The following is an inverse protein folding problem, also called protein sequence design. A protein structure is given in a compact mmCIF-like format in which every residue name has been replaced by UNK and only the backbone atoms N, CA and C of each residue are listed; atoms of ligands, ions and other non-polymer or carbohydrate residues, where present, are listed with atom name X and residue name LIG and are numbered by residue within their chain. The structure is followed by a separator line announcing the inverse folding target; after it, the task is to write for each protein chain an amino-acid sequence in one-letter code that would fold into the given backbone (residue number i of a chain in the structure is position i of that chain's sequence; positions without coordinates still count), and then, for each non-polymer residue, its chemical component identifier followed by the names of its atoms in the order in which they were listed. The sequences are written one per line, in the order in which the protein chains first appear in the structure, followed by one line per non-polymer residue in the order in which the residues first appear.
data_IF_849435433404
#
_entry.id   IF_849435433404
#
_cell.length_a   1.000
_cell.length_b   1.000
_cell.length_c   1.000
_cell.angle_alpha   90.00
_cell.angle_beta   90.00
_cell.angle_gamma   90.00
#
_symmetry.space_group_name_H-M   'P 1'
#
loop_
_entity.id
_entity.type
_entity.pdbx_description
1 polymer ?
#
# COMPACT_ATOMS: atom_id res chain seq x y z
N UNK A 1 37.31 -21.50 -1.06
CA UNK A 1 36.21 -21.96 -0.82
C UNK A 1 35.33 -21.67 0.58
N UNK A 2 35.98 -21.85 1.72
CA UNK A 2 35.20 -21.14 3.57
C UNK A 2 34.45 -19.54 2.71
N UNK A 3 35.72 -18.81 2.18
CA UNK A 3 35.37 -17.23 1.85
C UNK A 3 33.65 -16.77 1.10
N UNK A 4 33.90 -17.91 -0.02
CA UNK A 4 32.79 -18.00 -1.09
C UNK A 4 31.66 -18.16 -0.28
N UNK A 5 31.22 -19.42 0.56
CA UNK A 5 29.83 -19.94 1.43
C UNK A 5 29.86 -19.03 2.03
N UNK A 6 30.43 -18.20 2.87
CA UNK A 6 30.17 -16.70 3.46
C UNK A 6 29.68 -16.27 2.97
N UNK A 7 30.20 -15.56 1.57
CA UNK A 7 29.43 -14.77 1.09
C UNK A 7 27.93 -14.83 0.37
N UNK A 8 27.88 -15.77 0.21
CA UNK A 8 26.94 -16.36 -0.62
C UNK A 8 26.04 -16.85 0.72
N UNK A 9 26.37 -16.97 1.67
CA UNK A 9 25.04 -16.95 3.40
C UNK A 9 24.72 -16.06 3.33
N UNK A 10 25.69 -14.81 3.50
CA UNK A 10 25.41 -13.68 4.01
C UNK A 10 24.59 -12.83 2.47
N UNK A 11 25.22 -13.03 1.21
CA UNK A 11 24.01 -12.44 0.19
C UNK A 11 22.67 -12.89 0.86
N UNK A 12 22.42 -14.00 0.58
CA UNK A 12 20.99 -14.65 0.85
C UNK A 12 20.46 -14.01 2.11
N UNK A 13 21.04 -13.84 3.27
CA UNK A 13 20.70 -13.25 4.39
C UNK A 13 20.13 -11.78 3.96
N UNK A 14 21.05 -11.02 3.19
CA UNK A 14 20.42 -9.83 2.91
C UNK A 14 19.58 -9.43 2.29
N UNK A 15 19.37 -10.51 1.16
CA UNK A 15 18.53 -10.53 0.18
C UNK A 15 16.71 -10.60 1.27
N UNK A 16 16.86 -11.78 1.69
CA UNK A 16 15.69 -11.87 2.76
C UNK A 16 15.23 -10.31 3.53
N UNK A 17 16.25 -10.31 4.00
CA UNK A 17 15.51 -8.94 5.36
C UNK A 17 14.95 -7.25 3.82
N UNK A 18 15.49 -7.89 3.01
CA UNK A 18 14.95 -6.88 2.12
C UNK A 18 13.55 -6.65 1.35
N UNK A 19 12.97 -8.29 1.86
CA UNK A 19 11.56 -8.94 0.78
C UNK A 19 10.69 -8.10 1.38
N UNK A 20 10.40 -7.96 3.20
CA UNK A 20 9.64 -7.36 3.66
C UNK A 20 9.41 -5.91 3.01
N UNK A 21 10.27 -5.21 3.22
CA UNK A 21 10.51 -4.04 3.04
C UNK A 21 9.69 -3.48 1.54
N UNK A 22 10.32 -4.21 0.40
CA UNK A 22 9.92 -4.13 -0.95
C UNK A 22 8.14 -4.61 -0.84
N UNK A 23 7.53 -5.68 -0.10
CA UNK A 23 6.53 -6.18 0.38
C UNK A 23 5.64 -4.82 0.55
N UNK A 24 6.40 -4.10 1.64
CA UNK A 24 5.93 -2.81 2.30
C UNK A 24 5.42 -1.44 1.43
N UNK A 25 6.38 -1.37 0.90
CA UNK A 25 6.45 -0.37 -0.30
C UNK A 25 5.09 -0.52 -1.20
N UNK A 26 4.88 -1.81 -1.57
CA UNK A 26 4.58 -2.33 -3.01
C UNK A 26 2.58 -1.97 -1.92
N UNK A 27 2.47 -2.61 -0.77
CA UNK A 27 1.00 -2.51 -0.05
C UNK A 27 0.68 -1.47 0.38
N UNK A 28 1.83 -0.33 0.48
CA UNK A 28 0.99 0.86 0.68
C UNK A 28 0.66 1.43 -0.67
N UNK A 29 0.89 1.53 -1.54
CA UNK A 29 0.41 1.65 -3.09
C UNK A 29 -1.05 0.66 -3.22
N UNK A 30 -1.25 -0.37 -2.55
CA UNK A 30 -2.49 -0.98 -2.96
C UNK A 30 -3.73 -0.17 -3.02
N UNK A 31 -4.88 -0.75 -3.24
CA UNK A 31 -6.14 -0.28 -3.09
C UNK A 31 -6.41 -0.95 -1.80
N UNK A 32 -7.42 -0.10 -0.87
CA UNK A 32 -8.64 -0.96 0.54
C UNK A 32 -8.69 -1.93 -0.06
N UNK A 33 -9.18 -1.74 -0.86
CA UNK A 33 -10.50 -3.07 -1.37
C UNK A 33 -9.47 -4.35 -1.39
N UNK A 34 -8.29 -3.93 -2.65
CA UNK A 34 -7.71 -4.83 -2.81
C UNK A 34 -7.16 -5.88 -1.17
N UNK A 35 -6.41 -5.06 -0.80
CA UNK A 35 -5.88 -5.24 0.93
C UNK A 35 -6.89 -5.82 1.76
N UNK A 36 -7.87 -5.52 1.80
CA UNK A 36 -9.00 -6.13 2.58
C UNK A 36 -9.64 -7.32 2.25
N UNK A 37 -9.23 -8.14 0.78
CA UNK A 37 -9.54 -9.16 0.63
C UNK A 37 -8.27 -10.03 0.45
N UNK A 38 -7.50 -9.27 1.11
CA UNK A 38 -6.02 -10.50 1.65
C UNK A 38 -5.11 -10.68 0.48
N UNK A 39 -4.98 -9.69 -0.54
CA UNK A 39 -3.90 -9.92 -1.44
C UNK A 39 -2.81 -10.22 -1.19
N UNK A 40 -1.91 -11.38 -1.23
CA UNK A 40 -0.47 -11.05 -0.68
C UNK A 40 0.27 -10.69 -1.84
N UNK A 41 -0.21 -10.53 -3.02
CA UNK A 41 0.81 -10.46 -4.25
C UNK A 41 1.70 -9.31 -4.23
N UNK A 42 3.27 -9.02 -5.24
CA UNK A 42 4.09 -7.83 -4.80
C UNK A 42 3.40 -7.07 -6.06
N UNK A 43 2.26 -7.20 -6.82
CA UNK A 43 2.45 -5.87 -8.16
C UNK A 43 1.03 -5.22 -7.32
N UNK A 44 0.38 -3.93 -7.48
CA UNK A 44 -0.68 -3.40 -7.03
C UNK A 44 -1.45 -3.69 -8.12
N UNK A 45 -3.00 -4.67 -7.89
CA UNK A 45 -3.31 -5.47 -8.85
C UNK A 45 -5.15 -5.07 -8.46
N UNK A 46 -5.91 -4.41 -9.38
CA UNK A 46 -6.97 -4.18 -9.13
C UNK A 46 -7.56 -5.10 -9.85
N UNK A 47 -8.64 -5.82 -9.18
CA UNK A 47 -9.89 -7.13 -9.64
C UNK A 47 -11.14 -6.00 -9.63
N UNK A 48 -12.10 -5.68 -10.83
CA UNK A 48 -12.85 -5.22 -11.48
C UNK A 48 -13.77 -5.82 -12.21
N UNK A 49 -14.70 -5.69 -12.22
CA UNK A 49 -15.85 -6.39 -13.17
C UNK A 49 -15.97 -4.84 -14.30
N UNK A 50 -15.84 -5.59 -15.54
CA UNK A 50 -16.03 -4.63 -16.68
C UNK A 50 -17.56 -5.29 -16.90
N UNK A 51 -18.17 -4.25 -17.86
CA UNK A 51 -19.04 -4.89 -19.03
C UNK A 51 -18.99 -4.08 -20.22
N UNK A 52 -19.33 -4.76 -21.47
CA UNK A 52 -18.95 -4.26 -22.95
C UNK A 52 -20.24 -4.40 -23.21
N UNK A 53 -20.51 -2.66 -23.65
CA UNK A 53 -22.02 -2.07 -24.28
C UNK A 53 -21.56 -2.02 -25.79
N UNK A 54 -20.97 -3.24 -26.34
CA UNK A 54 -20.62 -3.34 -28.13
C UNK A 54 -20.07 -2.32 -28.63
N UNK A 55 -19.74 -0.57 -27.95
CA UNK A 55 -18.87 -0.04 -28.78
C UNK A 55 -17.38 0.38 -27.70
N UNK A 56 -18.55 0.52 -26.14
CA UNK A 56 -17.43 1.24 -25.05
C UNK A 56 -16.93 -0.07 -23.58
N UNK A 57 -16.43 -0.22 -22.87
CA UNK A 57 -16.05 -0.81 -21.64
C UNK A 57 -16.32 0.20 -20.04
N UNK A 58 -17.63 -0.62 -19.50
CA UNK A 58 -17.31 0.63 -18.64
C UNK A 58 -17.23 -0.56 -17.07
N UNK A 59 -16.39 0.20 -16.34
CA UNK A 59 -16.24 -0.06 -14.95
C UNK A 59 -17.71 -0.79 -14.12
N UNK A 60 -18.11 -2.17 -13.38
CA UNK A 60 -19.23 -2.05 -12.77
C UNK A 60 -19.20 -2.36 -11.46
N UNK A 61 -19.99 -2.18 -10.93
CA UNK A 61 -20.00 -2.21 -9.04
C UNK A 61 -21.69 -2.84 -8.96
N UNK A 62 -21.60 -4.36 -8.59
CA UNK A 62 -22.65 -5.26 -8.52
C UNK A 62 -23.08 -5.00 -7.69
N UNK A 63 -24.81 -4.36 -7.19
CA UNK A 63 -25.37 -3.86 -6.10
C UNK A 63 -26.34 -5.16 -5.81
N UNK A 64 -26.97 -5.82 -6.50
CA UNK A 64 -27.57 -6.70 -6.32
C UNK A 64 -27.88 -8.26 -7.60
N UNK A 65 -27.53 -9.39 -7.15
CA UNK A 65 -27.46 -10.79 -7.98
C UNK A 65 -28.80 -11.25 -7.96
N UNK A 66 -29.54 -11.43 -8.98
CA UNK A 66 -30.48 -12.04 -9.24
C UNK A 66 -29.93 -13.11 -10.27
N UNK A 67 -30.85 -14.63 -9.80
CA UNK A 67 -30.37 -16.10 -10.82
C UNK A 67 -29.37 -15.72 -11.99
N UNK A 68 -30.69 -14.76 -12.86
CA UNK A 68 -29.61 -14.26 -14.46
C UNK A 68 -29.35 -13.63 -15.07
N UNK A 69 -29.51 -12.50 -14.04
CA UNK A 69 -28.91 -10.98 -13.90
C UNK A 69 -28.20 -10.14 -12.87
N UNK A 70 -27.52 -9.47 -12.73
CA UNK A 70 -27.21 -8.69 -12.02
C UNK A 70 -27.40 -7.30 -11.96
N UNK A 71 -28.02 -6.97 -10.88
CA UNK A 71 -28.21 -4.81 -10.89
C UNK A 71 -26.90 -4.39 -10.55
N UNK A 72 -26.58 -3.60 -11.35
CA UNK A 72 -24.65 -2.92 -11.88
C UNK A 72 -24.67 -1.77 -11.81
N UNK A 73 -23.98 -0.92 -11.15
CA UNK A 73 -24.25 1.08 -11.28
C UNK A 73 -22.72 0.58 -12.63
N UNK A 74 -23.08 1.28 -13.64
CA UNK A 74 -21.74 1.80 -14.47
C UNK A 74 -20.85 3.11 -14.01
N UNK A 75 -19.66 2.94 -13.36
CA UNK A 75 -18.77 3.71 -12.78
C UNK A 75 -17.97 4.25 -14.21
N UNK A 76 -17.32 5.43 -14.12
CA UNK A 76 -16.21 6.31 -15.14
C UNK A 76 -15.13 5.43 -14.41
N UNK A 77 -14.39 6.06 -15.37
CA UNK A 77 -13.08 5.76 -14.29
C UNK A 77 -12.27 6.78 -13.82
N UNK A 78 -12.86 7.64 -13.18
CA UNK A 78 -12.60 8.62 -11.88
C UNK A 78 -13.36 8.17 -10.75
N UNK A 79 -14.55 6.76 -10.77
CA UNK A 79 -15.00 5.96 -10.30
C UNK A 79 -16.68 6.80 -9.60
N UNK A 80 -17.06 7.97 -10.08
CA UNK A 80 -18.10 8.13 -10.18
C UNK A 80 -19.55 7.53 -11.06
N UNK A 81 -20.68 7.12 -10.57
CA UNK A 81 -21.50 6.20 -11.23
C UNK A 81 -22.44 7.32 -12.03
N UNK A 82 -22.55 6.61 -13.23
CA UNK A 82 -22.89 7.33 -14.58
C UNK A 82 -24.37 6.93 -14.61
N UNK A 83 -24.27 5.45 -14.62
CA UNK A 83 -25.52 5.07 -14.63
C UNK A 83 -25.87 3.96 -13.43
N UNK A 84 -26.76 4.07 -12.40
CA UNK A 84 -27.39 3.54 -11.82
C UNK A 84 -28.37 2.40 -11.88
N UNK A 85 -28.00 1.16 -11.28
CA UNK A 85 -29.30 0.16 -11.00
C UNK A 85 -29.69 -0.02 -13.09
N UNK A 86 -28.37 -0.51 -13.78
CA UNK A 86 -28.60 -1.07 -14.92
C UNK A 86 -29.02 -2.74 -14.63
N UNK A 87 -29.74 -3.42 -15.27
CA UNK A 87 -30.24 -5.13 -15.46
C UNK A 87 -29.05 -5.29 -16.35
N UNK A 88 -28.43 -6.14 -16.13
CA UNK A 88 -27.25 -6.54 -16.92
C UNK A 88 -27.36 -8.21 -16.79
N UNK A 89 -27.33 -8.83 -18.07
CA UNK A 89 -26.95 -10.40 -17.77
C UNK A 89 -25.71 -10.74 -17.01
N UNK A 90 -25.68 -12.18 -16.40
CA UNK A 90 -24.64 -11.95 -15.90
C UNK A 90 -23.44 -13.26 -17.04
N UNK A 91 -24.04 -13.21 -17.93
CA UNK A 91 -23.06 -13.41 -19.29
C UNK A 91 -21.84 -12.48 -19.74
N UNK A 92 -22.23 -11.14 -19.95
CA UNK A 92 -21.96 -9.88 -19.65
C UNK A 92 -20.91 -9.33 -19.30
N UNK A 93 -20.69 -10.25 -18.07
CA UNK A 93 -19.82 -9.24 -17.07
C UNK A 93 -18.54 -10.50 -16.96
N UNK A 94 -17.59 -9.07 -17.53
CA UNK A 94 -16.41 -9.73 -17.41
C UNK A 94 -15.23 -9.43 -16.15
N UNK A 95 -14.49 -10.29 -15.81
CA UNK A 95 -13.62 -9.79 -14.69
C UNK A 95 -12.46 -9.15 -15.35
N UNK A 96 -11.70 -8.03 -14.94
CA UNK A 96 -10.20 -7.67 -15.56
C UNK A 96 -9.91 -7.17 -14.25
N UNK A 97 -8.49 -7.53 -14.69
CA UNK A 97 -7.50 -6.86 -13.87
C UNK A 97 -6.55 -6.06 -14.57
N UNK A 98 -6.51 -5.03 -13.88
CA UNK A 98 -5.13 -4.38 -14.24
C UNK A 98 -4.36 -3.75 -13.01
N UNK A 99 -3.19 -2.76 -13.50
CA UNK A 99 -2.16 -2.80 -12.22
C UNK A 99 -2.32 -1.21 -12.25
N UNK A 100 -2.58 -0.64 -10.72
CA UNK A 100 -3.02 0.35 -10.65
C UNK A 100 -2.25 0.67 -9.42
N UNK A 101 -2.17 2.34 -9.53
CA UNK A 101 -0.69 2.77 -7.96
C UNK A 101 -1.94 3.61 -7.60
N UNK A 102 -1.78 3.34 -6.31
CA UNK A 102 -3.05 4.74 -5.67
C UNK A 102 -1.53 5.51 -4.51
N UNK A 103 -1.25 6.34 -4.94
CA UNK A 103 -0.28 7.45 -4.08
C UNK A 103 -1.17 8.05 -3.84
N UNK A 104 -2.70 8.41 -3.57
CA UNK A 104 -3.59 9.31 -2.77
C UNK A 104 -3.14 8.95 -1.33
N UNK A 105 -3.12 7.03 -1.49
CA UNK A 105 -3.01 6.42 0.12
C UNK A 105 -1.68 7.47 1.04
N UNK A 106 -0.95 7.85 0.44
CA UNK A 106 0.27 8.69 1.30
C UNK A 106 -0.59 10.05 1.79
N UNK A 107 -1.01 10.79 1.00
CA UNK A 107 -1.41 12.36 1.50
C UNK A 107 -2.73 11.77 2.14
N UNK A 108 -3.89 10.87 1.67
CA UNK A 108 -4.72 10.12 2.75
C UNK A 108 -4.10 9.78 4.06
N UNK A 109 -3.40 9.22 4.33
CA UNK A 109 -2.51 8.78 5.50
C UNK A 109 -2.12 9.94 6.42
N UNK A 110 -1.13 11.25 5.16
CA UNK A 110 -0.51 11.90 6.84
C UNK A 110 -1.51 12.96 7.08
N UNK A 111 -2.72 13.10 6.12
CA UNK A 111 -4.36 14.27 6.69
C UNK A 111 -5.01 13.06 7.82
N UNK A 112 -4.50 12.23 7.82
CA UNK A 112 -5.56 11.03 8.91
C UNK A 112 -5.34 11.45 10.13
N UNK A 113 -4.17 11.62 10.68
CA UNK A 113 -3.52 12.17 12.28
C UNK A 113 -3.22 12.96 11.82
N UNK A 114 -2.65 13.91 13.35
CA UNK A 114 -1.91 15.21 13.15
C UNK A 114 -0.53 14.58 13.11
N UNK A 115 -0.13 14.29 12.16
CA UNK A 115 1.60 13.32 11.75
C UNK A 115 2.57 14.40 12.21
N UNK A 116 2.57 15.71 11.40
CA UNK A 116 3.34 16.90 11.77
C UNK A 116 3.53 17.06 13.51
N UNK A 117 2.43 17.09 14.23
CA UNK A 117 2.74 17.59 15.56
C UNK A 117 3.88 15.83 16.18
N UNK A 118 3.50 14.81 15.75
CA UNK A 118 3.70 13.35 16.50
C UNK A 118 5.22 13.47 15.58
N UNK A 119 5.49 14.18 14.66
CA UNK A 119 7.08 14.12 14.06
C UNK A 119 7.90 15.38 14.82
N UNK A 120 7.54 16.25 15.11
CA UNK A 120 8.03 17.24 15.88
C UNK A 120 8.47 16.73 17.08
N UNK A 121 7.47 16.34 17.54
CA UNK A 121 7.87 16.30 19.14
C UNK A 121 9.13 14.53 19.26
N UNK A 122 8.82 14.39 18.23
CA UNK A 122 9.97 13.06 18.22
C UNK A 122 10.94 13.54 17.67
N UNK A 123 11.20 14.58 16.69
CA UNK A 123 12.64 15.70 16.51
C UNK A 123 12.95 15.87 17.76
N UNK A 124 12.49 16.83 18.32
CA UNK A 124 12.63 17.42 19.32
C UNK A 124 12.96 16.73 21.10
N UNK A 125 12.46 15.39 21.08
CA UNK A 125 12.86 14.57 21.77
C UNK A 125 14.11 13.98 21.54
N UNK A 126 14.74 13.31 19.91
CA UNK A 126 15.64 12.56 20.17
C UNK A 126 16.89 13.20 19.84
N UNK A 127 16.42 15.11 19.84
CA UNK A 127 17.80 16.05 19.28
C UNK A 127 18.41 16.10 20.97
N UNK A 128 16.92 15.99 21.83
CA UNK A 128 17.28 16.52 22.80
C UNK A 128 18.20 15.61 23.78
N UNK A 129 18.38 14.54 23.83
CA UNK A 129 18.50 13.27 24.27
C UNK A 129 20.15 13.23 23.79
N UNK A 130 20.00 13.45 22.60
CA UNK A 130 21.45 13.55 21.88
C UNK A 130 22.37 14.18 22.53
N UNK A 131 21.35 15.07 22.60
CA UNK A 131 22.64 16.49 23.11
C UNK A 131 23.04 16.11 24.34
N UNK A 132 22.16 15.70 25.11
CA UNK A 132 22.29 15.64 26.20
C UNK A 132 23.18 14.57 27.10
N UNK A 133 22.99 13.56 26.37
CA UNK A 133 24.03 12.35 25.84
C UNK A 133 25.48 12.77 26.16
N UNK A 134 25.75 13.45 24.50
CA UNK A 134 26.63 14.00 24.49
C UNK A 134 27.54 14.74 25.32
N UNK A 135 26.69 15.79 26.32
CA UNK A 135 27.50 16.57 27.20
C UNK A 135 27.49 15.73 28.31
N UNK A 136 26.72 14.88 28.87
CA UNK A 136 27.30 14.41 30.10
C UNK A 136 27.71 13.10 29.63
N UNK A 137 28.43 11.95 28.73
CA UNK A 137 28.78 11.34 28.40
C UNK A 137 30.39 12.28 28.07
N UNK A 138 30.19 13.28 27.34
CA UNK A 138 31.38 14.04 27.24
C UNK A 138 32.68 14.32 28.55
N UNK A 139 31.46 14.92 29.54
CA UNK A 139 31.70 15.27 31.16
C UNK A 139 32.48 14.01 31.66
N UNK A 140 31.73 12.78 31.82
CA UNK A 140 31.83 11.97 32.08
C UNK A 140 33.06 10.85 31.67
N UNK A 141 33.75 11.04 30.31
CA UNK A 141 34.95 10.60 29.93
C UNK A 141 36.01 11.72 30.08
N UNK A 142 36.21 12.83 30.65
CA UNK A 142 37.09 13.41 30.80
C UNK A 142 37.40 13.43 32.19
N UNK A 143 36.33 13.27 33.15
CA UNK A 143 36.75 12.84 34.59
C UNK A 143 37.80 11.32 34.25
N UNK A 144 37.10 10.56 33.94
CA UNK A 144 37.45 9.10 34.15
C UNK A 144 38.97 9.46 33.24
N UNK A 145 39.28 10.22 32.43
CA UNK A 145 41.08 10.38 31.92
C UNK A 145 42.04 10.76 32.28
N UNK A 146 41.43 11.57 33.33
CA UNK A 146 42.16 12.02 34.07
C UNK A 146 42.78 11.94 35.73
#
# INVERSE_FOLDING_TARGET
MRRSITYLILTICGISMVVPFIWMVTTAVKSQLEVNKGNVGFLPIEKYSAYNDGSDEYRIKIIKTEKDSSWVNLIDDEGKIFSAFRKIPNAAITKKTKIKFHFDNFVTAFNKVPFNRYFLNTLIVSFSVVFGVIVTGSLAAYAFAR
#
